data_IF_292043582089
#
_entry.id   IF_292043582089
#
_cell.length_a   1.000
_cell.length_b   1.000
_cell.length_c   1.000
_cell.angle_alpha   90.00
_cell.angle_beta   90.00
_cell.angle_gamma   90.00
#
_symmetry.space_group_name_H-M   'P 1'
#
loop_
_entity.id
_entity.type
_entity.pdbx_description
1 polymer ?
#
# COMPACT_ATOMS: atom_id res chain seq x y z
N UNK A 1 2.88 -1.59 -23.46
CA UNK A 1 1.65 -1.51 -22.13
C UNK A 1 0.97 -0.46 -21.95
N UNK A 2 -0.19 -0.43 -21.65
CA UNK A 2 -1.35 0.77 -21.79
C UNK A 2 -1.46 1.41 -19.80
N UNK A 3 -1.34 2.42 -19.89
CA UNK A 3 -1.92 3.32 -18.53
C UNK A 3 -2.96 2.79 -17.78
N UNK A 4 -3.64 1.78 -18.32
CA UNK A 4 -4.63 1.01 -17.91
C UNK A 4 -3.70 -0.23 -16.88
N UNK A 5 -2.72 -0.92 -17.28
CA UNK A 5 -1.98 -1.69 -16.44
C UNK A 5 -1.51 -1.15 -14.99
N UNK A 6 -0.72 -0.34 -15.20
CA UNK A 6 -0.25 0.67 -14.05
C UNK A 6 -1.11 1.06 -13.20
N UNK A 7 -2.52 1.22 -13.85
CA UNK A 7 -3.60 1.89 -12.49
C UNK A 7 -4.36 0.92 -11.98
N UNK A 8 -3.78 -0.73 -12.04
CA UNK A 8 -4.37 -2.18 -12.29
C UNK A 8 -3.65 -2.27 -11.01
N UNK A 9 -2.42 -1.76 -11.29
CA UNK A 9 -1.17 -2.53 -10.54
C UNK A 9 -1.27 -1.55 -8.88
N UNK A 10 -1.36 -0.56 -9.25
CA UNK A 10 -1.75 0.53 -8.17
C UNK A 10 -2.45 0.41 -7.24
N UNK A 11 -3.72 -0.35 -7.86
CA UNK A 11 -4.76 -0.73 -7.10
C UNK A 11 -4.41 -1.96 -6.37
N UNK A 12 -4.26 -2.68 -7.05
CA UNK A 12 -3.87 -4.01 -6.21
C UNK A 12 -2.74 -3.73 -5.04
N UNK A 13 -1.98 -3.08 -5.32
CA UNK A 13 -1.09 -2.93 -4.02
C UNK A 13 -1.74 -2.52 -3.01
N UNK A 14 -2.66 -0.97 -3.39
CA UNK A 14 -3.18 -0.68 -2.39
C UNK A 14 -3.64 -1.71 -1.28
N UNK A 15 -4.93 -2.44 -2.17
CA UNK A 15 -6.14 -2.99 -1.77
C UNK A 15 -5.09 -4.37 -0.56
N UNK A 16 -3.65 -4.61 -0.83
CA UNK A 16 -2.80 -5.39 -0.35
C UNK A 16 -2.27 -4.68 0.93
N UNK A 17 -2.03 -3.20 1.13
CA UNK A 17 -1.70 -2.52 2.38
C UNK A 17 -2.82 -2.41 3.01
N UNK A 18 -3.94 -2.13 2.39
CA UNK A 18 -5.40 -2.01 2.99
C UNK A 18 -5.22 -3.38 4.77
N UNK A 19 -4.87 -4.72 3.52
CA UNK A 19 -5.27 -5.61 4.43
C UNK A 19 -4.56 -5.90 5.29
N UNK A 20 -3.46 -5.53 5.13
CA UNK A 20 -2.33 -5.84 6.36
C UNK A 20 -3.16 -4.83 7.62
N UNK A 21 -2.96 -3.46 7.06
CA UNK A 21 -3.30 -2.21 7.90
C UNK A 21 -5.09 -2.82 9.17
N UNK A 22 -5.85 -3.68 8.16
CA UNK A 22 -6.58 -3.48 9.00
C UNK A 22 -6.80 -5.08 9.78
N UNK A 23 -5.67 -6.10 9.38
CA UNK A 23 -5.80 -7.04 9.95
C UNK A 23 -4.63 -6.93 11.25
N UNK A 24 -3.49 -6.01 11.49
CA UNK A 24 -3.14 -5.75 12.28
C UNK A 24 -3.15 -4.91 13.74
N UNK A 25 -3.17 -4.78 14.75
CA UNK A 25 -3.11 -4.01 15.59
C UNK A 25 -2.62 -2.49 15.40
N UNK A 26 -1.75 -2.48 15.35
CA UNK A 26 -0.57 -1.71 14.28
C UNK A 26 0.45 -1.79 13.41
N UNK A 27 1.04 -1.27 12.72
CA UNK A 27 2.06 -1.92 11.75
C UNK A 27 2.42 -1.11 11.19
N UNK A 28 4.29 -1.00 11.09
CA UNK A 28 5.02 -0.02 10.69
C UNK A 28 4.56 -0.04 9.08
N UNK A 29 5.52 1.02 8.47
CA UNK A 29 5.55 0.89 6.75
C UNK A 29 6.75 -0.15 6.68
N UNK A 30 7.85 -0.42 7.27
CA UNK A 30 8.98 -1.50 6.89
C UNK A 30 7.99 -2.48 7.61
N UNK A 31 7.14 -3.01 8.56
CA UNK A 31 6.88 -4.04 8.17
C UNK A 31 5.52 -4.56 7.33
N UNK A 32 5.43 -3.60 6.35
CA UNK A 32 4.30 -3.16 5.87
C UNK A 32 5.22 -4.00 4.28
N UNK A 33 6.50 -3.31 3.70
CA UNK A 33 7.00 -3.47 2.89
C UNK A 33 7.24 -5.22 2.96
N UNK A 34 8.03 -5.91 4.18
CA UNK A 34 8.33 -7.12 4.67
C UNK A 34 6.65 -7.83 4.36
N UNK A 35 5.99 -7.78 4.23
CA UNK A 35 4.63 -8.58 4.49
C UNK A 35 3.81 -8.44 3.51
N UNK A 36 3.80 -7.43 2.50
CA UNK A 36 3.74 -7.03 1.56
C UNK A 36 4.26 -7.77 0.64
N UNK A 37 5.57 -7.64 0.30
CA UNK A 37 6.72 -8.18 -0.56
C UNK A 37 6.63 -6.25 -1.68
N UNK A 38 6.31 -5.55 -1.23
CA UNK A 38 6.92 -4.44 -2.18
C UNK A 38 7.94 -3.47 -1.55
N UNK A 39 8.40 -2.98 -2.83
CA UNK A 39 9.29 -1.70 -2.42
C UNK A 39 8.65 -0.34 -1.01
N UNK A 40 10.15 -0.39 -0.32
CA UNK A 40 10.07 0.68 0.54
C UNK A 40 9.38 2.10 0.00
N UNK A 41 9.50 2.12 -1.04
CA UNK A 41 9.48 3.59 -1.63
C UNK A 41 7.57 3.08 -2.47
N UNK A 42 7.37 2.69 -2.78
CA UNK A 42 5.56 2.18 -2.87
C UNK A 42 4.60 2.18 -1.97
N UNK A 43 5.83 1.15 -0.44
CA UNK A 43 4.71 1.45 0.54
C UNK A 43 4.74 2.89 1.05
N UNK A 44 5.58 3.62 1.18
CA UNK A 44 5.78 5.03 1.34
C UNK A 44 4.89 5.64 0.34
N UNK A 45 4.68 5.78 -1.36
CA UNK A 45 3.90 6.27 -1.95
C UNK A 45 2.28 5.89 -1.78
N UNK A 46 2.07 4.58 -0.98
CA UNK A 46 0.69 4.48 -0.79
C UNK A 46 -0.09 5.06 0.39
N UNK A 47 1.12 4.96 1.46
CA UNK A 47 0.51 4.66 2.63
C UNK A 47 0.33 7.07 2.98
N UNK A 48 1.07 7.34 1.74
CA UNK A 48 1.10 8.90 2.15
C UNK A 48 -0.35 9.34 1.49
N UNK A 49 -0.86 8.64 0.19
CA UNK A 49 -1.98 8.47 -0.46
C UNK A 49 -2.81 8.34 0.52
N UNK A 50 -3.25 7.00 1.32
CA UNK A 50 -4.06 6.97 2.31
C UNK A 50 -3.66 8.22 3.55
N UNK A 51 -3.02 8.41 3.52
CA UNK A 51 -2.78 9.45 5.20
C UNK A 51 -3.71 10.77 4.39
N UNK A 52 -2.95 11.20 3.65
CA UNK A 52 -3.66 12.24 2.80
C UNK A 52 -4.83 12.64 2.38
N UNK A 53 -5.58 11.56 2.23
CA UNK A 53 -7.00 11.40 2.25
C UNK A 53 -7.74 11.09 3.65
N UNK A 54 -7.39 10.62 4.77
CA UNK A 54 -7.65 10.23 5.67
C UNK A 54 -8.51 8.80 6.13
N UNK A 55 -7.88 8.03 4.79
CA UNK A 55 -8.57 6.51 5.14
C UNK A 55 -8.02 5.94 6.32
N UNK A 56 -6.64 6.14 6.55
CA UNK A 56 -5.81 5.28 7.63
C UNK A 56 -5.72 6.98 8.51
#
# INVERSE_FOLDING_TARGET
MGKTGLKDIKNQNTNLIMQQIMQARSISRIELAQETGLSPSTVSSIVGDLLGKGII
#
